data_IF_912334921391
#
_entry.id   IF_912334921391
#
_cell.length_a   1.000
_cell.length_b   1.000
_cell.length_c   1.000
_cell.angle_alpha   90.00
_cell.angle_beta   90.00
_cell.angle_gamma   90.00
#
_symmetry.space_group_name_H-M   'P 1'
#
loop_
_entity.id
_entity.type
_entity.pdbx_description
1 polymer ?
#
# COMPACT_ATOMS: atom_id res chain seq x y z
N UNK A 1 -14.55 22.69 -22.53
CA UNK A 1 -14.23 21.39 -23.54
C UNK A 1 -13.03 20.18 -23.62
N UNK A 2 -13.33 19.62 -22.33
CA UNK A 2 -12.10 18.79 -21.95
C UNK A 2 -12.05 17.42 -23.23
N UNK A 3 -10.64 17.37 -23.55
CA UNK A 3 -10.43 16.54 -25.18
C UNK A 3 -10.37 14.79 -24.02
N UNK A 4 -11.22 14.12 -25.58
CA UNK A 4 -11.47 12.78 -24.96
C UNK A 4 -9.89 11.86 -25.28
N UNK A 5 -8.86 12.50 -25.04
CA UNK A 5 -7.88 11.66 -25.06
C UNK A 5 -7.61 11.80 -23.42
N UNK A 6 -7.90 12.74 -22.75
CA UNK A 6 -7.60 13.07 -21.35
C UNK A 6 -8.63 12.18 -19.99
N UNK A 7 -9.58 11.81 -20.44
CA UNK A 7 -10.58 10.94 -19.66
C UNK A 7 -10.15 9.43 -19.70
N UNK A 8 -9.73 9.21 -20.82
CA UNK A 8 -8.66 7.93 -21.07
C UNK A 8 -7.58 7.80 -19.79
N UNK A 9 -6.90 8.89 -19.40
CA UNK A 9 -5.79 8.63 -19.01
C UNK A 9 -6.37 8.40 -17.55
N UNK A 10 -7.37 9.21 -17.06
CA UNK A 10 -7.68 9.05 -15.72
C UNK A 10 -8.59 7.43 -15.23
N UNK A 11 -9.16 7.35 -16.02
CA UNK A 11 -9.27 5.87 -15.83
C UNK A 11 -8.44 4.71 -15.91
N UNK A 12 -7.44 4.76 -16.40
CA UNK A 12 -6.11 3.99 -16.48
C UNK A 12 -5.63 3.80 -15.04
N UNK A 13 -5.60 5.11 -14.30
CA UNK A 13 -5.22 4.76 -12.67
C UNK A 13 -6.28 4.05 -11.78
N UNK A 14 -7.47 4.38 -12.36
CA UNK A 14 -8.78 4.10 -11.43
C UNK A 14 -8.64 2.31 -12.09
N UNK A 15 -8.57 1.82 -12.98
CA UNK A 15 -8.17 0.57 -13.21
C UNK A 15 -7.08 -0.55 -12.84
N UNK A 16 -5.91 0.38 -12.28
CA UNK A 16 -4.68 0.41 -12.54
C UNK A 16 -4.60 -1.40 -11.25
N UNK A 17 -4.23 -2.32 -11.68
CA UNK A 17 -4.03 -3.84 -10.88
C UNK A 17 -2.92 -3.03 -9.58
N UNK A 18 -2.35 -1.65 -9.70
CA UNK A 18 -1.34 -1.33 -8.89
C UNK A 18 -2.24 -0.33 -7.64
N UNK A 19 -3.17 -0.71 -7.39
CA UNK A 19 -4.25 0.26 -6.09
C UNK A 19 -3.89 -1.08 -5.07
N UNK A 20 -3.29 -1.86 -5.29
CA UNK A 20 -3.44 -2.34 -3.78
C UNK A 20 -1.36 -2.47 -3.29
N UNK A 21 -0.97 -2.26 -4.42
CA UNK A 21 0.80 -2.02 -4.12
C UNK A 21 1.06 -0.87 -2.94
N UNK A 22 -0.04 -0.28 -2.92
CA UNK A 22 0.38 0.96 -1.51
C UNK A 22 0.16 0.16 -0.34
N UNK A 23 -0.63 -0.60 0.35
CA UNK A 23 0.02 -1.44 0.92
C UNK A 23 0.92 -2.19 1.29
N UNK A 24 1.35 -2.99 0.09
CA UNK A 24 2.32 -3.69 -0.01
C UNK A 24 3.92 -2.49 0.54
N UNK A 25 3.78 -1.37 -0.21
CA UNK A 25 4.82 -0.21 0.19
C UNK A 25 4.98 0.07 1.26
N UNK A 26 3.88 0.16 2.00
CA UNK A 26 3.32 0.64 3.51
C UNK A 26 4.28 0.25 4.39
N UNK A 27 3.65 -1.43 4.12
CA UNK A 27 4.32 -2.49 4.76
C UNK A 27 5.52 -2.59 4.54
N UNK A 28 6.33 -2.58 3.75
CA UNK A 28 7.95 -2.18 3.76
C UNK A 28 8.38 -1.33 4.08
N UNK A 29 7.87 -0.34 4.35
CA UNK A 29 8.31 0.76 4.47
C UNK A 29 8.49 0.74 6.09
N UNK A 30 7.64 0.58 6.73
CA UNK A 30 7.30 0.24 8.34
C UNK A 30 8.30 -0.76 8.33
N UNK A 31 8.28 -2.11 7.70
CA UNK A 31 9.41 -3.13 7.96
C UNK A 31 11.00 -2.14 8.21
N UNK A 32 11.26 -1.56 7.02
CA UNK A 32 12.84 -0.99 7.17
C UNK A 32 12.80 0.09 8.29
N UNK A 33 11.57 0.71 8.71
CA UNK A 33 11.53 1.58 10.00
C UNK A 33 12.10 0.79 11.13
N UNK A 34 11.23 -0.19 11.12
CA UNK A 34 11.73 -1.33 12.61
C UNK A 34 13.06 -1.80 12.62
N UNK A 35 13.05 -2.09 11.23
CA UNK A 35 14.60 -2.94 11.11
C UNK A 35 15.63 -1.77 11.51
N UNK A 36 15.44 -0.51 11.16
CA UNK A 36 16.32 0.82 11.13
C UNK A 36 16.63 0.93 13.37
N UNK A 37 15.21 0.92 13.90
CA UNK A 37 14.98 1.45 15.02
C UNK A 37 15.45 0.50 16.03
N UNK A 38 15.08 -0.66 15.51
CA UNK A 38 15.57 -2.31 16.42
C UNK A 38 16.79 -3.38 15.68
N UNK A 39 17.28 -3.71 17.31
CA UNK A 39 18.41 -4.84 16.86
C UNK A 39 17.47 -6.34 16.57
N UNK A 40 16.57 -6.13 15.99
CA UNK A 40 15.27 -7.88 15.52
C UNK A 40 15.80 -8.16 14.21
N UNK A 41 15.92 -9.29 13.86
CA UNK A 41 15.86 -9.88 12.75
C UNK A 41 15.02 -9.36 11.62
N UNK A 42 15.76 -9.48 10.83
CA UNK A 42 14.68 -8.89 9.15
C UNK A 42 13.50 -9.87 9.34
N UNK A 43 13.35 -11.13 9.37
CA UNK A 43 12.16 -11.88 9.60
C UNK A 43 10.78 -10.95 10.59
N UNK A 44 11.48 -10.72 11.49
CA UNK A 44 10.05 -10.13 12.56
C UNK A 44 10.11 -9.05 12.15
N UNK A 45 11.14 -7.95 11.55
CA UNK A 45 10.88 -6.77 11.10
C UNK A 45 9.77 -6.97 9.72
N UNK A 46 9.97 -7.66 9.11
CA UNK A 46 9.23 -7.92 7.81
C UNK A 46 7.81 -8.31 8.45
N UNK A 47 7.74 -9.30 9.27
CA UNK A 47 6.25 -9.77 9.46
C UNK A 47 5.62 -8.66 10.19
N UNK A 48 6.10 -7.28 11.13
CA UNK A 48 5.46 -6.26 11.38
C UNK A 48 4.98 -5.26 10.91
N UNK A 49 5.81 -5.20 10.08
CA UNK A 49 5.63 -4.48 8.14
C UNK A 49 4.41 -5.45 7.64
N UNK A 50 4.55 -6.65 7.52
CA UNK A 50 3.42 -7.53 6.61
C UNK A 50 1.88 -6.96 7.68
N UNK A 51 1.99 -7.14 8.67
CA UNK A 51 1.01 -7.16 9.92
C UNK A 51 0.15 -5.89 9.56
N UNK A 52 1.12 -4.53 9.62
CA UNK A 52 0.63 -2.99 9.52
C UNK A 52 0.10 -2.72 8.08
N UNK A 53 0.76 -3.31 6.84
CA UNK A 53 0.56 -3.07 5.71
C UNK A 53 -1.12 -3.94 5.32
N UNK A 54 -1.49 -5.25 6.12
CA UNK A 54 -2.87 -5.84 6.06
C UNK A 54 -3.78 -5.38 6.89
N UNK A 55 -3.04 -4.80 8.22
CA UNK A 55 -4.14 -4.29 8.89
C UNK A 55 -4.58 -3.00 8.75
N UNK A 56 -4.17 -2.15 7.82
CA UNK A 56 -4.14 -1.16 7.03
C UNK A 56 -5.44 -1.05 5.68
N UNK A 57 -5.02 -2.30 5.43
CA UNK A 57 -5.26 -2.61 4.21
C UNK A 57 -6.55 -2.94 4.48
N UNK A 58 -7.25 -4.05 5.60
CA UNK A 58 -8.26 -4.75 6.37
C UNK A 58 -9.65 -3.42 6.75
N UNK A 59 -8.90 -2.03 7.01
CA UNK A 59 -9.56 -0.97 7.96
C UNK A 59 -9.78 -0.63 6.39
N UNK A 60 -9.43 0.01 5.92
CA UNK A 60 -9.87 0.41 4.43
C UNK A 60 -10.95 0.11 3.57
N UNK A 61 -10.56 -1.43 3.77
CA UNK A 61 -11.99 -2.66 3.38
C UNK A 61 -13.16 -2.29 4.09
N UNK A 62 -13.10 -1.98 5.33
CA UNK A 62 -13.92 -1.77 6.22
C UNK A 62 -14.80 -0.31 5.92
N UNK A 63 -13.92 0.54 5.45
CA UNK A 63 -14.12 1.90 4.77
C UNK A 63 -14.86 1.68 3.80
N UNK A 64 -15.03 0.80 2.97
CA UNK A 64 -15.29 1.12 1.62
C UNK A 64 -14.79 2.33 0.65
N UNK A 65 -13.24 2.35 1.16
CA UNK A 65 -12.39 3.34 0.56
C UNK A 65 -11.74 2.60 -0.86
N UNK A 66 -11.73 1.39 -0.62
CA UNK A 66 -11.02 -0.02 -1.47
C UNK A 66 -11.91 -0.69 -2.03
#
# INVERSE_FOLDING_TARGET
>A
MSTPKDDKALTSFRESKWRYSQFVVLGLVVALVVKWLSSIGWAASLLIGAAVGAGYYWLERRRGVI
#
